data_IF_295656387452
#
_entry.id   IF_295656387452
#
_cell.length_a   1.000
_cell.length_b   1.000
_cell.length_c   1.000
_cell.angle_alpha   90.00
_cell.angle_beta   90.00
_cell.angle_gamma   90.00
#
_symmetry.space_group_name_H-M   'P 1'
#
loop_
_entity.id
_entity.type
_entity.pdbx_description
1 polymer ?
#
# COMPACT_ATOMS: atom_id res chain seq x y z
N UNK A 1 -30.86 18.54 -0.80
CA UNK A 1 -30.38 18.21 -1.49
C UNK A 1 -30.42 16.96 -2.01
N UNK A 2 -30.50 16.65 -3.81
CA UNK A 2 -30.78 14.68 -4.06
C UNK A 2 -29.75 14.24 -3.31
N UNK A 3 -29.80 13.03 -3.16
CA UNK A 3 -28.55 12.26 -2.44
C UNK A 3 -27.79 11.78 -3.47
N UNK A 4 -26.27 12.38 -3.36
CA UNK A 4 -25.72 11.84 -5.06
C UNK A 4 -25.87 10.06 -4.79
N UNK A 5 -25.70 9.49 -6.11
CA UNK A 5 -25.50 8.47 -6.34
C UNK A 5 -24.25 7.79 -6.28
N UNK A 6 -23.88 7.60 -5.28
CA UNK A 6 -22.88 6.54 -4.80
C UNK A 6 -22.19 5.91 -5.77
N UNK A 7 -21.13 5.58 -6.35
CA UNK A 7 -20.74 5.19 -7.56
C UNK A 7 -19.66 3.96 -7.21
N UNK A 8 -20.24 2.54 -7.57
CA UNK A 8 -18.69 1.63 -7.43
C UNK A 8 -17.19 1.54 -7.55
N UNK A 9 -16.20 0.75 -7.27
CA UNK A 9 -15.09 1.15 -7.17
C UNK A 9 -14.70 1.28 -8.59
N UNK A 10 -14.74 0.34 -9.33
CA UNK A 10 -14.50 0.46 -11.15
C UNK A 10 -14.58 1.90 -11.85
N UNK A 11 -16.40 2.33 -11.49
CA UNK A 11 -16.06 3.79 -12.14
C UNK A 11 -15.62 5.07 -10.82
N UNK A 12 -15.68 4.38 -10.15
CA UNK A 12 -14.34 5.61 -9.40
C UNK A 12 -13.63 5.93 -10.12
N UNK A 13 -12.27 4.68 -10.14
CA UNK A 13 -11.22 4.50 -10.83
C UNK A 13 -11.17 5.17 -12.01
N UNK A 14 -12.09 5.49 -12.97
CA UNK A 14 -12.18 5.81 -13.98
C UNK A 14 -12.45 7.42 -14.11
N UNK A 15 -13.56 7.97 -12.92
CA UNK A 15 -14.14 9.29 -13.24
C UNK A 15 -13.39 10.02 -12.08
N UNK A 16 -13.66 9.16 -11.00
CA UNK A 16 -13.12 9.95 -9.56
C UNK A 16 -12.52 11.39 -9.61
N UNK A 17 -12.08 12.45 -8.88
CA UNK A 17 -11.76 13.60 -9.68
C UNK A 17 -11.66 14.28 -10.72
N UNK A 18 -12.06 13.69 -11.94
CA UNK A 18 -11.88 14.30 -13.31
C UNK A 18 -12.95 13.18 -13.84
N UNK A 19 -14.16 14.24 -14.50
CA UNK A 19 -15.14 13.83 -15.38
C UNK A 19 -15.44 14.99 -16.43
N UNK A 20 -15.53 14.12 -17.61
CA UNK A 20 -16.05 14.92 -18.79
C UNK A 20 -17.52 14.96 -18.82
N UNK A 21 -18.09 15.45 -17.82
CA UNK A 21 -19.70 15.30 -17.83
C UNK A 21 -19.69 16.27 -16.41
N UNK A 22 -20.13 17.47 -16.24
CA UNK A 22 -20.73 17.94 -17.59
C UNK A 22 -19.71 18.94 -18.34
N UNK A 23 -19.85 19.08 -19.19
CA UNK A 23 -19.18 19.81 -20.85
C UNK A 23 -18.45 20.59 -20.32
N UNK A 24 -18.91 21.55 -19.42
CA UNK A 24 -18.56 22.87 -18.91
C UNK A 24 -16.43 23.25 -18.37
N UNK A 25 -15.77 22.01 -19.77
CA UNK A 25 -14.66 22.03 -19.25
C UNK A 25 -13.74 23.60 -19.91
N UNK A 26 -14.39 24.22 -19.53
CA UNK A 26 -14.23 25.74 -20.23
C UNK A 26 -12.52 26.29 -20.88
N UNK A 27 -11.31 25.98 -19.98
CA UNK A 27 -9.98 26.07 -20.38
C UNK A 27 -9.13 25.19 -21.12
N UNK A 28 -10.06 24.04 -20.83
CA UNK A 28 -9.14 22.81 -22.02
C UNK A 28 -10.24 22.24 -23.10
N UNK A 29 -11.00 21.62 -22.86
CA UNK A 29 -12.27 20.98 -23.22
C UNK A 29 -11.45 18.99 -23.58
N UNK A 30 -10.86 18.54 -22.53
CA UNK A 30 -10.08 17.31 -22.54
C UNK A 30 -10.57 16.01 -22.01
N UNK A 31 -10.83 15.20 -22.91
CA UNK A 31 -11.47 13.99 -22.17
C UNK A 31 -10.64 13.28 -21.21
N UNK A 32 -9.19 13.43 -21.54
CA UNK A 32 -7.88 12.91 -20.19
C UNK A 32 -7.79 14.02 -19.78
N UNK A 33 -7.26 13.53 -18.13
CA UNK A 33 -6.92 14.57 -17.11
C UNK A 33 -5.30 15.29 -17.85
N UNK A 34 -5.80 16.45 -17.75
CA UNK A 34 -4.09 17.98 -18.51
C UNK A 34 -3.60 17.46 -17.54
N UNK A 35 -1.71 17.19 -18.04
CA UNK A 35 -0.94 17.17 -17.30
C UNK A 35 -0.64 19.18 -17.15
N UNK A 36 -0.44 19.42 -15.89
CA UNK A 36 -0.17 21.06 -15.74
C UNK A 36 0.73 20.56 -14.97
N UNK A 37 2.25 20.80 -15.43
CA UNK A 37 3.47 20.56 -15.47
C UNK A 37 4.18 21.92 -15.11
N UNK A 38 3.24 22.50 -14.02
CA UNK A 38 3.81 24.29 -13.77
C UNK A 38 4.03 24.37 -12.21
N UNK A 39 4.99 25.20 -11.70
CA UNK A 39 5.09 25.31 -10.27
C UNK A 39 4.48 26.55 -10.17
N UNK A 40 3.96 27.42 -10.81
CA UNK A 40 3.54 29.13 -10.70
C UNK A 40 2.15 29.23 -11.09
N UNK A 41 1.27 29.51 -10.52
CA UNK A 41 0.06 29.84 -11.02
C UNK A 41 -0.05 31.13 -10.39
N UNK A 42 -0.92 32.42 -12.28
CA UNK A 42 -1.35 33.44 -11.72
C UNK A 42 -2.14 34.07 -10.58
N UNK A 43 -2.05 35.02 -9.91
CA UNK A 43 -2.98 35.55 -9.09
C UNK A 43 -4.25 36.20 -9.89
N UNK A 44 -5.70 36.39 -9.69
CA UNK A 44 -6.28 37.48 -10.56
C UNK A 44 -6.27 38.81 -9.84
N UNK A 45 -5.87 39.06 -8.14
CA UNK A 45 -5.58 40.47 -7.74
C UNK A 45 -4.97 39.63 -6.37
N UNK A 46 -4.49 41.19 -5.60
CA UNK A 46 -3.61 41.04 -4.71
C UNK A 46 -4.27 39.87 -3.41
N UNK A 47 -5.41 40.02 -3.05
CA UNK A 47 -5.99 39.19 -2.10
C UNK A 47 -6.69 37.82 -2.33
N UNK A 48 -6.72 37.56 -4.02
CA UNK A 48 -6.53 35.97 -4.06
C UNK A 48 -5.92 35.07 -3.56
N UNK A 49 -4.56 35.12 -3.24
CA UNK A 49 -4.17 34.13 -2.68
C UNK A 49 -4.61 33.73 -1.09
N UNK A 50 -5.19 35.27 -0.39
CA UNK A 50 -5.50 35.00 1.16
C UNK A 50 -7.04 34.04 1.00
N UNK A 51 -7.71 34.01 -0.45
CA UNK A 51 -8.57 33.71 -0.62
C UNK A 51 -8.54 32.00 -0.97
N UNK A 52 -7.73 32.08 -1.75
CA UNK A 52 -7.15 30.33 -1.80
C UNK A 52 -6.71 29.52 -0.53
N UNK A 53 -5.86 29.95 0.25
CA UNK A 53 -5.24 29.88 1.36
C UNK A 53 -6.42 29.57 2.15
N UNK A 54 -7.54 30.14 2.66
CA UNK A 54 -8.48 30.38 3.80
C UNK A 54 -9.45 29.22 3.19
N UNK A 55 -9.50 28.91 2.27
CA UNK A 55 -10.18 28.11 1.58
C UNK A 55 -12.19 28.57 1.08
N UNK A 56 -11.90 30.00 1.11
CA UNK A 56 -12.69 30.72 0.97
C UNK A 56 -13.10 30.64 -1.17
N UNK A 57 -12.39 30.69 -1.71
CA UNK A 57 -12.05 30.20 -3.36
C UNK A 57 -11.18 29.05 -3.55
N UNK A 58 -11.85 28.35 -4.28
CA UNK A 58 -11.22 27.39 -5.25
C UNK A 58 -9.87 27.83 -6.29
N UNK A 59 -8.47 27.25 -5.82
CA UNK A 59 -7.40 27.95 -6.57
C UNK A 59 -6.51 27.10 -6.66
N UNK A 60 -5.46 27.58 -7.10
CA UNK A 60 -3.62 27.20 -7.04
C UNK A 60 -2.94 28.15 -6.91
N UNK A 61 -1.75 28.00 -6.13
CA UNK A 61 -0.76 29.41 -5.61
C UNK A 61 0.23 29.00 -6.26
N UNK A 62 0.90 27.30 -5.73
CA UNK A 62 2.14 27.62 -6.14
C UNK A 62 2.24 25.87 -6.32
N UNK A 63 3.16 24.93 -6.65
CA UNK A 63 2.90 23.58 -7.42
C UNK A 63 3.40 22.92 -5.65
N UNK A 64 4.50 23.71 -4.87
CA UNK A 64 4.12 22.62 -3.77
C UNK A 64 3.76 22.62 -2.68
N UNK A 65 2.43 23.00 -3.34
CA UNK A 65 1.55 23.06 -2.12
C UNK A 65 0.01 22.23 -2.75
N UNK A 66 -0.45 22.79 -3.61
CA UNK A 66 -1.03 21.83 -4.68
C UNK A 66 -0.72 22.43 -6.43
N UNK A 67 -1.45 20.93 -6.68
CA UNK A 67 -1.23 21.14 -8.49
C UNK A 67 -2.87 19.84 -8.87
N UNK A 68 -3.01 20.86 -9.83
CA UNK A 68 -4.42 20.49 -10.68
C UNK A 68 -4.34 19.05 -10.92
N UNK A 69 -2.92 18.94 -11.69
CA UNK A 69 -2.95 17.33 -11.70
C UNK A 69 -2.84 16.39 -11.03
N UNK A 70 -2.11 16.40 -9.44
CA UNK A 70 -1.85 15.59 -8.23
C UNK A 70 -3.70 15.77 -7.88
N UNK A 71 -4.30 16.81 -7.47
CA UNK A 71 -5.65 17.04 -6.83
C UNK A 71 -6.26 16.11 -7.68
N UNK A 72 -6.60 15.86 -9.02
CA UNK A 72 -7.51 14.93 -9.17
C UNK A 72 -7.42 13.65 -8.98
N UNK A 73 -5.48 12.83 -8.72
CA UNK A 73 -5.56 11.98 -8.39
C UNK A 73 -5.64 11.77 -6.56
N UNK A 74 -5.79 12.68 -6.15
CA UNK A 74 -6.21 12.63 -4.49
C UNK A 74 -7.50 12.70 -4.39
N UNK A 75 -8.19 12.95 -5.01
CA UNK A 75 -9.80 12.98 -5.09
C UNK A 75 -10.00 11.80 -5.83
N UNK A 76 -9.40 11.28 -6.37
CA UNK A 76 -9.28 9.81 -6.99
C UNK A 76 -9.07 8.63 -6.09
N UNK A 77 -7.71 8.68 -5.32
CA UNK A 77 -7.72 8.32 -4.35
C UNK A 77 -8.68 7.89 -2.82
N UNK A 78 -8.62 9.29 -2.62
CA UNK A 78 -9.91 9.58 -1.44
C UNK A 78 -11.33 8.62 -1.54
N UNK A 79 -11.83 8.73 -3.33
CA UNK A 79 -12.96 8.08 -3.51
C UNK A 79 -12.65 6.13 -3.50
N UNK A 80 -11.27 6.38 -4.05
CA UNK A 80 -11.20 4.74 -3.77
C UNK A 80 -11.11 3.40 -2.61
N UNK A 81 -11.02 4.38 -1.91
CA UNK A 81 -10.64 4.14 0.18
C UNK A 81 -12.22 4.71 0.81
N UNK A 82 -12.51 5.55 0.43
CA UNK A 82 -13.74 5.95 0.99
C UNK A 82 -13.57 7.30 1.80
N UNK A 83 -12.66 7.72 1.60
CA UNK A 83 -11.49 8.74 2.73
C UNK A 83 -12.50 9.83 1.98
N UNK A 84 -11.74 11.04 3.07
CA UNK A 84 -12.44 12.48 3.02
C UNK A 84 -11.69 13.16 2.04
N UNK A 85 -10.20 13.16 2.21
CA UNK A 85 -9.41 13.39 1.26
C UNK A 85 -8.41 12.76 1.30
N UNK A 86 -7.37 13.03 0.02
CA UNK A 86 -6.00 12.29 0.28
C UNK A 86 -4.94 13.16 -0.32
N UNK A 87 -3.56 12.83 0.38
CA UNK A 87 -2.33 13.37 -0.04
C UNK A 87 -1.17 12.57 -0.71
N UNK A 88 -1.03 12.67 -2.32
CA UNK A 88 -0.57 11.95 -2.98
C UNK A 88 1.35 12.46 -2.32
N UNK A 89 2.08 12.17 -2.44
CA UNK A 89 3.17 11.90 -1.84
C UNK A 89 4.75 11.01 -2.99
N UNK A 90 5.95 11.56 -2.58
CA UNK A 90 7.11 11.20 -3.78
C UNK A 90 7.25 9.67 -3.73
N UNK A 91 7.03 9.31 -2.39
CA UNK A 91 6.85 7.24 -2.11
C UNK A 91 6.27 7.28 -1.05
N UNK A 92 5.77 6.16 -0.83
CA UNK A 92 5.23 4.91 0.46
C UNK A 92 6.29 5.42 1.48
N UNK A 93 7.34 5.23 0.90
CA UNK A 93 8.02 5.59 2.62
C UNK A 93 8.17 7.19 3.11
N UNK A 94 8.00 8.02 2.36
CA UNK A 94 7.23 9.29 2.68
C UNK A 94 5.96 9.70 3.03
N UNK A 95 4.89 8.59 2.97
CA UNK A 95 3.93 8.59 3.39
C UNK A 95 3.58 8.37 4.72
N UNK A 96 3.95 7.29 5.28
CA UNK A 96 4.71 6.64 6.27
C UNK A 96 5.44 7.64 7.53
N UNK A 97 6.26 8.36 7.00
CA UNK A 97 6.86 9.65 7.33
C UNK A 97 6.30 10.61 7.74
N UNK A 98 5.21 10.95 6.81
CA UNK A 98 4.66 12.56 7.21
C UNK A 98 3.74 11.93 8.00
N UNK A 99 2.85 10.65 8.13
CA UNK A 99 2.30 10.40 8.67
C UNK A 99 2.81 10.11 10.90
N UNK A 100 3.91 9.46 10.27
CA UNK A 100 4.28 9.43 11.84
C UNK A 100 4.53 10.89 12.48
N UNK A 101 5.88 11.33 11.76
CA UNK A 101 5.61 12.80 11.80
C UNK A 101 5.04 13.98 12.36
N UNK A 102 3.65 13.55 11.46
CA UNK A 102 2.26 14.55 11.87
C UNK A 102 1.71 14.37 13.04
N UNK A 103 1.91 12.95 13.25
CA UNK A 103 0.60 12.35 14.67
C UNK A 103 1.64 12.41 16.00
N UNK A 104 3.00 12.47 15.87
CA UNK A 104 3.52 12.49 16.82
C UNK A 104 4.83 13.56 16.78
N UNK A 105 5.31 13.52 18.68
CA UNK A 105 6.39 15.01 18.48
C UNK A 105 7.59 13.81 19.64
N UNK A 106 8.60 14.75 19.81
CA UNK A 106 9.61 14.21 20.64
C UNK A 106 8.83 13.43 22.11
N UNK A 107 9.18 12.12 22.60
CA UNK A 107 8.88 11.77 23.49
C UNK A 107 7.55 11.23 23.59
N UNK A 108 6.78 11.05 22.36
CA UNK A 108 5.21 10.35 21.98
C UNK A 108 6.11 8.42 21.63
N UNK A 109 4.99 7.93 21.74
CA UNK A 109 5.14 6.37 21.32
C UNK A 109 3.81 5.71 20.05
N UNK A 110 4.39 5.31 19.58
CA UNK A 110 2.89 4.58 18.54
C UNK A 110 3.24 2.69 18.84
N UNK A 111 2.42 2.31 18.64
CA UNK A 111 2.11 0.47 18.53
C UNK A 111 2.64 -0.28 17.00
N UNK A 112 3.00 -0.61 16.73
CA UNK A 112 3.11 -1.32 15.34
C UNK A 112 3.85 -3.09 15.66
N UNK A 113 3.13 -4.04 14.81
CA UNK A 113 4.07 -4.82 14.62
C UNK A 113 5.26 -5.73 13.67
N UNK A 114 6.01 -6.60 13.77
CA UNK A 114 7.36 -7.08 12.46
C UNK A 114 6.96 -7.22 11.90
N UNK A 115 5.38 -7.71 11.15
CA UNK A 115 4.61 -7.91 9.94
C UNK A 115 4.23 -6.90 9.37
N UNK A 116 5.55 -5.46 8.88
CA UNK A 116 5.48 -4.68 7.89
C UNK A 116 6.29 -4.21 7.55
N UNK A 117 6.35 -3.84 6.35
CA UNK A 117 7.38 -3.49 5.32
C UNK A 117 8.75 -3.48 5.88
N UNK A 118 9.71 -3.91 5.31
CA UNK A 118 11.23 -3.80 6.22
C UNK A 118 11.74 -2.45 5.90
N UNK A 119 11.52 -1.53 4.68
CA UNK A 119 11.67 -0.07 5.09
C UNK A 119 11.09 0.75 5.82
N UNK A 120 9.67 0.09 6.21
CA UNK A 120 9.04 0.74 7.29
C UNK A 120 9.41 0.47 8.72
N UNK A 121 9.27 -0.61 8.97
CA UNK A 121 10.83 -1.40 10.14
C UNK A 121 11.53 -0.39 10.47
N UNK A 122 12.72 -0.58 9.50
CA UNK A 122 14.21 0.43 9.77
C UNK A 122 13.74 1.52 9.95
N UNK A 123 12.63 2.47 9.19
CA UNK A 123 12.70 4.21 9.19
C UNK A 123 12.13 3.66 10.98
N UNK A 124 10.78 3.03 11.45
CA UNK A 124 10.19 3.22 12.92
C UNK A 124 11.05 3.01 14.19
N UNK A 125 11.76 1.75 13.70
CA UNK A 125 12.28 1.31 14.95
C UNK A 125 14.12 1.31 15.18
N UNK A 126 15.13 1.93 13.61
CA UNK A 126 16.44 2.16 13.73
C UNK A 126 16.74 3.42 13.26
N UNK A 127 15.78 4.53 12.45
CA UNK A 127 16.01 5.66 12.06
C UNK A 127 15.27 6.49 13.08
N UNK A 128 13.76 6.28 13.25
CA UNK A 128 13.10 7.27 13.94
C UNK A 128 13.43 7.72 15.17
N UNK A 129 13.95 6.87 16.07
CA UNK A 129 13.83 7.30 17.54
C UNK A 129 15.52 8.46 17.89
N UNK A 130 16.69 8.12 17.05
CA UNK A 130 17.21 9.27 16.85
C UNK A 130 17.14 10.31 16.15
N UNK A 131 16.28 10.14 15.10
CA UNK A 131 16.17 11.13 14.38
C UNK A 131 15.01 12.51 14.87
N UNK A 132 14.03 11.67 16.22
CA UNK A 132 12.92 12.42 16.02
C UNK A 132 12.47 12.66 17.96
N UNK A 133 13.27 11.49 18.28
CA UNK A 133 13.10 11.03 19.55
C UNK A 133 11.41 10.51 20.31
N UNK A 134 10.69 9.43 19.08
CA UNK A 134 9.77 8.93 18.69
C UNK A 134 9.99 7.60 19.18
N UNK A 135 9.22 7.00 20.12
CA UNK A 135 9.54 5.35 20.43
C UNK A 135 8.27 4.20 19.67
N UNK A 136 8.91 3.64 18.90
CA UNK A 136 7.85 2.77 18.94
C UNK A 136 7.93 1.56 19.74
N UNK A 137 6.56 0.98 20.11
CA UNK A 137 6.70 -0.55 20.73
C UNK A 137 5.75 -1.61 19.81
N UNK A 138 7.21 -2.32 19.81
CA UNK A 138 6.80 -4.11 18.99
C UNK A 138 5.88 -4.76 19.74
N UNK A 139 4.46 -4.91 19.10
CA UNK A 139 3.60 -6.08 19.39
C UNK A 139 4.62 -7.16 18.48
N UNK A 140 4.83 -8.91 19.19
CA UNK A 140 5.17 -9.88 19.05
C UNK A 140 4.11 -10.39 18.35
N UNK A 141 3.31 -10.84 18.50
CA UNK A 141 1.99 -11.49 17.82
C UNK A 141 0.84 -10.51 18.20
N UNK A 142 0.67 -9.91 16.25
CA UNK A 142 -0.18 -9.33 16.11
C UNK A 142 -1.75 -9.61 15.86
N UNK A 143 -1.66 -10.84 16.14
CA UNK A 143 -3.34 -11.36 16.03
C UNK A 143 -3.82 -11.45 17.78
N UNK A 144 -2.98 -11.15 18.74
CA UNK A 144 -3.30 -11.23 20.06
C UNK A 144 -3.60 -9.44 20.38
N UNK A 145 -4.46 -9.70 20.47
CA UNK A 145 -5.16 -7.71 20.84
C UNK A 145 -4.88 -7.32 22.19
N UNK A 146 -4.95 -8.39 23.70
CA UNK A 146 -4.47 -8.44 24.57
C UNK A 146 -3.01 -7.89 24.77
N UNK A 147 -2.25 -7.83 23.84
CA UNK A 147 -0.81 -7.96 23.34
C UNK A 147 -0.58 -6.32 23.00
N UNK A 148 -1.66 -5.76 22.46
CA UNK A 148 -1.75 -4.28 21.68
C UNK A 148 -2.20 -3.95 22.81
N UNK A 149 -3.31 -3.92 23.41
CA UNK A 149 -3.35 -3.52 24.63
C UNK A 149 -2.40 -3.11 25.70
N UNK A 150 -1.92 -3.79 26.22
CA UNK A 150 -0.78 -3.89 27.29
C UNK A 150 0.22 -3.18 27.27
N UNK A 151 0.40 -2.87 25.35
CA UNK A 151 1.39 -1.45 25.31
C UNK A 151 0.93 -0.18 25.15
N UNK A 152 -0.29 -0.37 25.41
CA UNK A 152 -1.20 1.49 25.15
C UNK A 152 -0.36 2.27 26.68
N UNK A 153 0.01 3.75 26.50
CA UNK A 153 0.49 4.40 27.22
C UNK A 153 0.27 5.64 26.97
N UNK A 154 -0.07 6.81 28.06
CA UNK A 154 -0.40 8.35 28.15
C UNK A 154 0.22 8.51 26.52
N UNK A 155 1.53 8.24 26.11
CA UNK A 155 2.61 8.53 25.38
C UNK A 155 2.32 7.82 24.04
N UNK A 156 1.27 7.37 23.91
CA UNK A 156 0.84 6.59 22.79
C UNK A 156 0.02 6.93 21.79
N UNK A 157 0.21 7.77 20.63
CA UNK A 157 -0.56 8.33 19.79
C UNK A 157 -1.27 8.01 18.70
N UNK A 158 -0.79 6.51 18.14
CA UNK A 158 -1.56 6.01 17.31
C UNK A 158 -0.96 4.23 17.27
N UNK A 159 -2.03 3.65 16.30
CA UNK A 159 -1.40 1.98 16.33
C UNK A 159 -1.72 2.06 14.60
N UNK A 160 -0.40 1.44 14.17
CA UNK A 160 -0.20 0.71 13.05
C UNK A 160 -0.19 -0.54 12.53
N UNK A 161 -0.90 -0.58 11.39
CA UNK A 161 -0.73 -1.86 10.69
C UNK A 161 0.00 -2.27 9.63
N UNK A 162 -0.05 -3.33 8.92
CA UNK A 162 -0.08 -3.77 7.68
C UNK A 162 -0.62 -5.26 7.24
N UNK A 163 -1.72 -5.23 6.33
CA UNK A 163 -2.20 -6.63 6.19
C UNK A 163 -2.41 -6.42 4.92
N UNK A 164 -2.29 -7.66 4.35
CA UNK A 164 -1.89 -8.92 4.56
C UNK A 164 -0.46 -7.97 4.98
N UNK A 165 0.56 -8.67 5.60
CA UNK A 165 1.71 -8.14 5.94
C UNK A 165 3.01 -9.26 5.24
N UNK A 166 3.37 -8.49 4.62
CA UNK A 166 4.86 -9.43 3.50
C UNK A 166 5.51 -10.03 4.39
N UNK A 167 6.38 -10.79 4.26
CA UNK A 167 6.09 -12.01 2.93
C UNK A 167 5.11 -12.89 3.02
N UNK A 168 5.05 -13.28 4.42
CA UNK A 168 3.92 -14.33 4.50
C UNK A 168 2.68 -14.27 4.68
N UNK A 169 1.95 -12.96 4.28
CA UNK A 169 0.84 -12.48 4.04
C UNK A 169 -0.21 -12.58 5.23
N UNK A 170 0.60 -12.71 6.82
CA UNK A 170 -0.42 -12.40 7.79
C UNK A 170 -1.45 -11.69 7.83
N UNK A 171 -2.37 -12.16 7.96
CA UNK A 171 -3.67 -11.56 8.47
C UNK A 171 -4.13 -10.75 10.13
N UNK A 172 -4.09 -9.28 10.02
CA UNK A 172 -4.70 -8.95 11.64
C UNK A 172 -5.89 -8.34 11.11
N UNK A 173 -6.70 -8.39 12.05
CA UNK A 173 -8.28 -7.83 12.23
C UNK A 173 -8.42 -6.57 12.40
N UNK A 174 -8.40 -5.95 10.92
CA UNK A 174 -8.66 -4.23 11.20
C UNK A 174 -10.07 -3.72 12.13
N UNK A 175 -11.31 -4.24 12.25
CA UNK A 175 -12.03 -4.05 12.77
C UNK A 175 -11.65 -4.15 13.96
N UNK A 176 -11.49 -5.45 14.54
CA UNK A 176 -10.83 -5.78 16.39
C UNK A 176 -10.19 -5.21 16.59
N UNK A 177 -8.99 -4.45 15.76
CA UNK A 177 -7.96 -3.71 16.13
C UNK A 177 -8.39 -1.69 16.08
N UNK A 178 -9.41 -1.29 15.22
CA UNK A 178 -9.75 -0.08 15.25
C UNK A 178 -10.57 0.01 16.53
N UNK A 179 -11.27 -1.10 16.84
CA UNK A 179 -12.37 -1.08 18.10
C UNK A 179 -11.56 -1.10 19.30
N UNK A 180 -10.04 -1.46 19.26
CA UNK A 180 -9.36 -1.79 20.77
C UNK A 180 -8.86 0.20 20.42
N UNK A 181 -7.99 0.49 19.70
CA UNK A 181 -7.35 1.60 19.22
C UNK A 181 -8.67 2.90 19.74
N UNK A 182 -9.86 2.97 19.08
CA UNK A 182 -10.74 3.56 19.89
C UNK A 182 -11.22 3.61 20.99
N UNK A 183 -11.33 2.27 21.44
CA UNK A 183 -11.73 2.47 22.85
C UNK A 183 -10.48 3.53 23.75
N UNK A 184 -9.10 3.68 23.25
CA UNK A 184 -8.33 4.14 23.98
C UNK A 184 -8.00 5.64 23.33
N UNK A 185 -9.06 6.10 22.64
CA UNK A 185 -8.93 7.54 22.26
C UNK A 185 -7.78 7.43 21.02
N UNK A 186 -7.52 6.54 20.41
CA UNK A 186 -6.16 6.32 19.53
C UNK A 186 -6.74 6.07 17.72
N UNK A 187 -6.58 6.61 17.02
CA UNK A 187 -6.70 6.41 15.55
C UNK A 187 -6.11 5.04 15.39
N UNK A 188 -6.27 4.14 14.35
CA UNK A 188 -5.80 3.16 13.83
C UNK A 188 -5.56 4.07 12.26
N UNK A 189 -3.90 3.45 12.07
CA UNK A 189 -3.51 3.21 10.50
C UNK A 189 -3.46 2.49 9.74
N UNK A 190 -3.87 1.79 8.54
CA UNK A 190 -3.59 0.67 7.68
C UNK A 190 -2.58 1.02 6.57
N UNK A 191 -1.67 0.39 6.57
CA UNK A 191 -0.85 0.02 5.22
C UNK A 191 -1.67 -0.76 4.50
N UNK A 192 -2.63 -0.13 3.25
CA UNK A 192 -3.13 -0.87 2.53
C UNK A 192 -2.54 -1.69 1.52
N UNK A 193 -0.96 -1.17 1.01
CA UNK A 193 -0.50 -1.67 -0.01
C UNK A 193 -0.87 -3.03 -1.02
N UNK A 194 -0.45 -3.73 -0.41
CA UNK A 194 -0.88 -4.95 -0.83
C UNK A 194 -2.29 -5.70 -1.25
N UNK A 195 -3.84 -5.20 -0.73
CA UNK A 195 -4.56 -5.59 -1.21
C UNK A 195 -4.91 -4.69 -2.20
N UNK A 196 -4.68 -3.07 -1.90
CA UNK A 196 -5.59 -2.10 -2.64
C UNK A 196 -6.93 -1.75 -2.04
N UNK A 197 -7.28 -0.70 -2.68
CA UNK A 197 -8.82 -0.20 -2.61
C UNK A 197 -9.72 -0.95 -3.54
N UNK A 198 -9.53 -2.03 -3.50
CA UNK A 198 -10.30 -3.26 -4.88
C UNK A 198 -10.64 -4.19 -4.12
N UNK A 199 -9.29 -4.44 -3.10
CA UNK A 199 -9.73 -6.12 -2.67
C UNK A 199 -9.67 -5.86 -1.11
N UNK A 200 -9.53 -4.66 -0.13
CA UNK A 200 -9.73 -4.33 0.89
C UNK A 200 -9.88 -2.88 1.14
N UNK A 201 -11.04 -2.88 2.19
CA UNK A 201 -11.56 -1.08 2.61
C UNK A 201 -11.41 -1.36 4.05
N UNK A 202 -10.38 -0.51 4.67
CA UNK A 202 -9.88 -0.76 5.99
C UNK A 202 -10.80 0.65 6.45
N UNK A 203 -11.03 1.68 5.84
CA UNK A 203 -11.83 2.69 6.45
C UNK A 203 -13.09 2.07 6.89
N UNK A 204 -13.85 1.02 5.68
CA UNK A 204 -14.79 0.78 6.14
C UNK A 204 -15.08 -0.14 7.24
N UNK A 205 -13.98 -0.92 7.35
CA UNK A 205 -13.49 -1.65 9.09
C UNK A 205 -13.07 -1.12 10.23
N UNK A 206 -13.10 0.60 9.68
CA UNK A 206 -12.78 1.48 10.93
C UNK A 206 -11.57 1.92 11.08
N UNK A 207 -10.48 1.63 10.22
CA UNK A 207 -9.13 2.37 10.18
C UNK A 207 -9.76 3.99 9.86
N UNK A 208 -8.69 5.09 10.50
CA UNK A 208 -8.60 6.32 10.30
C UNK A 208 -7.94 7.10 9.27
N UNK A 209 -7.14 6.37 9.00
CA UNK A 209 -5.78 6.87 8.00
C UNK A 209 -5.47 5.44 7.31
N UNK A 210 -5.44 5.58 6.07
CA UNK A 210 -4.75 4.89 5.10
C UNK A 210 -3.84 5.08 4.22
N UNK A 211 -2.89 4.40 4.06
CA UNK A 211 -1.28 4.58 3.98
C UNK A 211 -1.38 3.35 2.65
N UNK A 212 -0.85 4.05 1.33
CA UNK A 212 -0.41 3.13 0.13
C UNK A 212 1.22 3.74 -0.08
N UNK A 213 2.04 2.51 -0.57
CA UNK A 213 2.70 2.89 -1.95
C UNK A 213 2.40 2.65 -2.93
N UNK A 214 1.81 3.30 -3.62
CA UNK A 214 1.55 3.11 -5.42
C UNK A 214 2.19 2.55 -5.92
N UNK A 215 3.52 2.65 -5.71
CA UNK A 215 4.96 2.14 -6.64
C UNK A 215 4.65 0.46 -7.25
N UNK A 216 3.39 0.01 -6.45
CA UNK A 216 2.99 -1.39 -6.07
C UNK A 216 2.30 -1.82 -7.14
N UNK A 217 1.28 -2.29 -7.04
CA UNK A 217 -0.65 -2.69 -7.62
C UNK A 217 -1.27 -1.71 -8.50
N UNK A 218 -1.38 -0.41 -7.52
CA UNK A 218 -1.78 0.55 -8.10
C UNK A 218 -1.15 1.16 -9.17
N UNK A 219 0.11 1.14 -9.63
CA UNK A 219 0.72 1.71 -10.96
C UNK A 219 0.96 0.12 -11.73
N UNK A 220 1.19 -0.85 -10.89
CA UNK A 220 1.14 -1.99 -11.94
C UNK A 220 2.28 -1.96 -12.73
N UNK A 221 3.32 -1.26 -13.25
CA UNK A 221 3.75 -1.50 -14.50
C UNK A 221 5.41 -0.97 -14.19
N UNK A 222 5.96 -0.17 -12.57
CA UNK A 222 7.31 -0.16 -12.12
C UNK A 222 7.41 0.66 -12.60
N UNK A 223 7.08 1.90 -13.31
CA UNK A 223 7.43 3.27 -13.97
C UNK A 223 8.17 4.31 -12.95
N UNK A 224 7.24 4.66 -12.15
CA UNK A 224 6.98 5.49 -10.97
C UNK A 224 7.32 4.99 -9.45
N UNK A 225 7.68 5.71 -8.54
CA UNK A 225 7.73 5.93 -7.34
C UNK A 225 6.78 7.04 -6.96
N UNK A 226 5.76 6.58 -6.06
CA UNK A 226 4.52 6.76 -5.44
C UNK A 226 4.15 6.72 -4.15
N UNK A 227 3.84 7.43 -3.26
CA UNK A 227 2.45 6.90 -2.18
C UNK A 227 1.68 7.81 -2.11
N UNK A 228 0.72 7.69 -1.37
CA UNK A 228 -0.37 8.75 -0.74
C UNK A 228 -0.89 8.41 0.84
N UNK A 229 -1.42 9.33 1.52
CA UNK A 229 -2.37 8.96 2.81
C UNK A 229 -3.62 9.48 2.59
N UNK A 230 -4.67 8.99 3.22
CA UNK A 230 -6.14 9.03 2.60
C UNK A 230 -6.39 9.30 4.49
N UNK A 231 -7.87 10.04 4.58
CA UNK A 231 -8.09 10.00 5.70
C UNK A 231 -9.25 11.32 5.70
N UNK A 232 -9.69 12.13 6.50
CA UNK A 232 -10.36 12.78 7.24
C UNK A 232 -9.79 13.93 6.70
N UNK A 233 -10.64 15.22 6.15
CA UNK A 233 -10.40 16.46 5.67
C UNK A 233 -9.15 17.68 5.99
N UNK A 234 -9.80 17.46 7.49
CA UNK A 234 -9.06 18.52 8.05
C UNK A 234 -7.34 18.01 8.84
N UNK A 235 -7.56 16.83 8.62
CA UNK A 235 -6.16 16.21 8.94
C UNK A 235 -5.01 15.93 8.05
N UNK A 236 -5.59 15.66 6.95
CA UNK A 236 -4.76 15.67 5.43
C UNK A 236 -4.87 16.96 5.18
N UNK A 237 -5.40 18.13 5.39
CA UNK A 237 -4.87 19.78 4.95
C UNK A 237 -3.61 19.91 5.66
N UNK A 238 -3.93 19.46 6.92
CA UNK A 238 -2.22 20.13 8.10
C UNK A 238 -1.50 19.21 7.84
N UNK A 239 -1.21 18.24 7.26
CA UNK A 239 -0.51 17.10 6.81
C UNK A 239 0.17 17.75 5.51
N UNK A 240 -0.59 18.15 4.38
CA UNK A 240 -0.03 19.59 3.16
C UNK A 240 1.18 20.50 3.69
N UNK A 241 0.86 21.21 4.95
CA UNK A 241 1.66 22.12 5.40
C UNK A 241 2.87 21.41 6.24
N UNK A 242 2.62 20.46 6.47
CA UNK A 242 3.87 19.31 6.69
C UNK A 242 4.93 19.07 5.87
N UNK A 243 4.18 18.96 4.42
CA UNK A 243 5.08 18.29 3.36
C UNK A 243 5.60 19.38 2.54
N UNK A 244 4.66 21.13 2.83
CA UNK A 244 5.20 21.68 2.18
C UNK A 244 6.76 22.34 3.03
N UNK A 245 6.55 22.18 4.13
CA UNK A 245 7.95 22.45 4.90
C UNK A 245 9.69 21.94 4.61
N UNK A 246 9.05 20.16 4.15
CA UNK A 246 9.82 19.63 4.09
C UNK A 246 10.34 19.38 2.35
N UNK A 247 9.55 19.75 1.74
CA UNK A 247 9.77 20.25 0.19
C UNK A 247 9.56 19.07 -0.43
N UNK A 248 8.73 17.72 -0.38
CA UNK A 248 8.90 16.52 -0.56
C UNK A 248 7.31 16.21 -1.54
N UNK A 249 7.44 16.23 -2.57
CA UNK A 249 5.67 16.50 -3.33
C UNK A 249 5.58 15.92 -4.48
N UNK A 250 4.65 15.23 -4.78
CA UNK A 250 4.67 14.21 -5.86
C UNK A 250 4.54 14.85 -7.32
N UNK A 251 5.44 14.92 -8.16
CA UNK A 251 5.36 15.36 -9.77
C UNK A 251 4.03 15.17 -10.43
N UNK A 252 3.80 16.32 -10.83
CA UNK A 252 2.24 16.53 -11.99
C UNK A 252 2.33 15.04 -13.28
N UNK A 253 3.66 15.02 -13.14
CA UNK A 253 3.75 13.70 -14.31
C UNK A 253 3.38 12.58 -13.92
N UNK A 254 4.80 12.21 -12.60
CA UNK A 254 4.22 10.65 -12.15
C UNK A 254 2.75 10.91 -11.48
N UNK A 255 1.83 11.92 -10.88
CA UNK A 255 0.71 11.77 -10.59
C UNK A 255 -0.12 11.31 -12.13
N UNK A 256 -0.10 11.79 -13.12
CA UNK A 256 -1.02 11.76 -14.47
C UNK A 256 -0.23 10.28 -14.67
N UNK A 257 0.66 9.70 -14.33
CA UNK A 257 1.11 8.10 -14.98
C UNK A 257 0.18 7.42 -13.98
N UNK A 258 0.15 7.65 -12.66
CA UNK A 258 -0.98 7.09 -11.65
C UNK A 258 -2.29 6.56 -12.07
N UNK A 259 -2.79 7.70 -12.55
CA UNK A 259 -4.21 8.42 -12.62
C UNK A 259 -4.40 7.40 -13.99
N UNK A 260 -3.66 6.99 -15.35
CA UNK A 260 -3.58 6.22 -16.09
C UNK A 260 -3.56 4.92 -15.92
N UNK A 261 -2.74 4.48 -14.73
CA UNK A 261 -2.84 3.38 -14.09
C UNK A 261 -3.72 2.99 -13.14
N UNK A 262 -4.38 3.13 -12.76
CA UNK A 262 -5.66 3.08 -12.09
C UNK A 262 -7.04 2.66 -12.61
N UNK A 263 -7.12 3.47 -14.04
CA UNK A 263 -7.87 3.19 -14.88
C UNK A 263 -8.63 1.33 -14.73
N UNK A 264 -7.37 0.80 -14.56
CA UNK A 264 -7.13 -0.57 -15.05
C UNK A 264 -7.02 -1.72 -13.56
N UNK A 265 -7.07 -0.69 -12.36
CA UNK A 265 -6.76 -1.35 -11.59
C UNK A 265 -7.23 -2.00 -10.93
N UNK A 266 -8.67 -2.19 -11.25
CA UNK A 266 -9.74 -3.83 -10.69
C UNK A 266 -9.64 -4.67 -11.86
N UNK A 267 -9.40 -4.64 -12.50
CA UNK A 267 -9.39 -5.65 -13.76
C UNK A 267 -7.44 -5.93 -13.64
N UNK A 268 -7.10 -5.33 -13.24
CA UNK A 268 -5.74 -6.32 -12.79
C UNK A 268 -5.94 -6.84 -11.81
N UNK A 269 -6.18 -6.33 -10.51
CA UNK A 269 -6.05 -6.83 -9.28
C UNK A 269 -7.07 -8.46 -9.10
N UNK A 270 -8.57 -8.38 -10.13
CA UNK A 270 -8.89 -9.23 -10.50
C UNK A 270 -8.47 -10.95 -10.97
N UNK A 271 -7.05 -10.48 -12.33
CA UNK A 271 -6.52 -11.07 -12.49
C UNK A 271 -4.88 -11.56 -11.94
N UNK A 272 -4.55 -10.72 -11.45
CA UNK A 272 -3.27 -11.12 -10.17
C UNK A 272 -4.46 -12.00 -9.72
N UNK A 273 -5.19 -12.12 -8.63
CA UNK A 273 -5.64 -12.99 -7.70
C UNK A 273 -5.99 -14.55 -8.43
N UNK A 274 -6.96 -14.40 -9.50
CA UNK A 274 -7.24 -15.37 -10.05
C UNK A 274 -6.09 -16.04 -10.25
N UNK A 275 -4.81 -15.62 -11.39
CA UNK A 275 -3.58 -15.78 -11.33
C UNK A 275 -2.98 -16.64 -10.32
N UNK A 276 -2.70 -16.17 -9.46
CA UNK A 276 -2.38 -15.99 -7.62
C UNK A 276 -3.07 -17.43 -7.23
N UNK A 277 -4.09 -17.68 -7.24
CA UNK A 277 -5.11 -18.78 -6.76
C UNK A 277 -4.28 -20.18 -7.55
N UNK A 278 -4.44 -19.91 -8.85
CA UNK A 278 -4.32 -21.07 -9.66
C UNK A 278 -2.65 -20.90 -9.13
N UNK A 279 -1.70 -20.56 -9.19
CA UNK A 279 -0.30 -20.94 -9.06
C UNK A 279 -0.32 -21.77 -7.19
N UNK A 280 -1.17 -20.93 -6.78
CA UNK A 280 -1.24 -21.42 -5.18
C UNK A 280 -1.55 -22.61 -5.11
N UNK A 281 -2.51 -23.02 -6.29
CA UNK A 281 -2.92 -24.05 -6.28
C UNK A 281 -1.99 -25.71 -6.63
N UNK A 282 -1.17 -25.41 -7.69
CA UNK A 282 -0.32 -26.03 -8.10
C UNK A 282 0.82 -26.23 -6.69
N UNK A 283 1.41 -25.01 -6.54
CA UNK A 283 2.87 -24.97 -5.82
C UNK A 283 1.91 -25.91 -4.38
N UNK A 284 1.07 -25.82 -4.20
CA UNK A 284 0.73 -26.79 -2.78
C UNK A 284 0.48 -28.24 -2.76
N UNK A 285 0.38 -28.68 -4.31
CA UNK A 285 0.66 -29.88 -4.51
C UNK A 285 1.88 -30.32 -5.25
N UNK A 286 2.68 -29.79 -4.95
CA UNK A 286 3.92 -30.34 -5.73
C UNK A 286 4.88 -30.96 -4.56
N UNK A 287 5.37 -31.82 -4.76
CA UNK A 287 6.15 -33.10 -3.94
C UNK A 287 7.32 -32.01 -3.64
N UNK A 288 8.12 -30.91 -4.19
CA UNK A 288 9.09 -30.64 -4.01
C UNK A 288 9.04 -29.26 -2.73
N UNK A 289 7.50 -28.61 -2.86
CA UNK A 289 7.09 -27.43 -2.15
C UNK A 289 6.86 -28.11 -0.57
N UNK A 290 7.35 -27.00 0.55
CA UNK A 290 7.48 -27.08 1.84
C UNK A 290 5.99 -26.79 2.15
N UNK A 291 5.82 -25.52 1.78
CA UNK A 291 5.00 -24.76 2.02
C UNK A 291 4.43 -23.58 1.40
N UNK A 292 3.22 -23.03 1.37
CA UNK A 292 2.95 -21.82 0.57
C UNK A 292 2.29 -21.35 1.33
N UNK A 293 2.21 -19.97 1.48
CA UNK A 293 1.99 -18.94 1.86
C UNK A 293 0.78 -17.95 1.31
N UNK A 294 -0.58 -18.49 1.01
CA UNK A 294 -1.57 -17.76 0.23
C UNK A 294 -3.05 -18.10 0.67
N UNK A 295 -3.75 -16.90 1.09
CA UNK A 295 -4.93 -16.90 2.07
C UNK A 295 -5.96 -18.10 0.90
N UNK A 296 -5.95 -18.48 0.01
CA UNK A 296 -6.87 -19.55 -0.77
C UNK A 296 -6.69 -21.04 -0.62
N UNK A 297 -5.26 -21.13 0.04
CA UNK A 297 -4.64 -22.74 0.38
C UNK A 297 -5.34 -23.27 1.64
N UNK A 298 -5.86 -24.57 1.92
CA UNK A 298 -6.30 -25.05 3.12
C UNK A 298 -6.19 -24.58 4.12
N UNK A 299 -4.40 -24.92 4.37
CA UNK A 299 -3.13 -25.05 5.53
C UNK A 299 -3.32 -23.46 6.13
N UNK A 300 -3.98 -22.47 5.35
CA UNK A 300 -3.31 -21.13 5.38
C UNK A 300 -4.26 -20.27 6.98
N UNK A 301 -3.26 -20.21 7.93
CA UNK A 301 -4.04 -20.35 9.41
C UNK A 301 -5.41 -19.03 9.50
N UNK A 302 -5.10 -17.89 9.07
CA UNK A 302 -5.91 -16.79 9.15
C UNK A 302 -6.79 -16.89 7.88
N UNK A 303 -7.29 -18.11 7.47
CA UNK A 303 -7.89 -18.29 5.88
C UNK A 303 -9.10 -17.56 6.19
N UNK A 304 -9.98 -17.97 7.16
CA UNK A 304 -11.44 -16.98 7.49
C UNK A 304 -11.55 -16.17 8.06
N UNK A 305 -10.53 -15.34 8.30
CA UNK A 305 -10.65 -14.09 8.54
C UNK A 305 -10.23 -13.40 6.91
N UNK A 306 -8.98 -13.51 6.12
CA UNK A 306 -8.62 -13.30 4.61
C UNK A 306 -9.88 -13.25 4.41
N UNK A 307 -10.47 -14.46 3.93
CA UNK A 307 -11.94 -14.06 3.18
C UNK A 307 -13.26 -12.81 3.64
N UNK A 308 -13.03 -12.64 4.98
CA UNK A 308 -13.75 -11.55 5.75
C UNK A 308 -13.53 -10.34 5.22
N UNK A 309 -12.37 -10.09 5.42
CA UNK A 309 -11.77 -8.80 5.26
C UNK A 309 -11.48 -8.57 3.56
N UNK A 310 -11.02 -9.42 2.91
CA UNK A 310 -11.06 -9.38 1.21
C UNK A 310 -11.93 -10.20 0.75
N UNK A 311 -12.90 -10.30 0.20
CA UNK A 311 -13.70 -10.97 -0.58
C UNK A 311 -13.85 -11.33 -1.82
N UNK A 312 -13.12 -9.92 -2.37
CA UNK A 312 -13.16 -10.18 -4.09
C UNK A 312 -11.73 -10.83 -4.54
N UNK A 313 -10.73 -11.52 -3.47
CA UNK A 313 -9.90 -12.12 -4.07
C UNK A 313 -8.83 -11.81 -3.01
N UNK A 314 -7.63 -12.50 -3.14
CA UNK A 314 -6.30 -12.57 -2.52
C UNK A 314 -5.46 -11.49 -2.74
N UNK A 315 -5.54 -10.81 -3.80
CA UNK A 315 -3.97 -10.10 -4.67
C UNK A 315 -3.33 -10.87 -5.10
N UNK A 316 -2.04 -10.25 -5.79
CA UNK A 316 -1.09 -11.27 -6.82
C UNK A 316 0.42 -11.50 -5.92
N UNK A 317 0.25 -11.47 -4.81
CA UNK A 317 1.14 -11.67 -3.55
C UNK A 317 1.41 -13.25 -2.96
N UNK A 318 2.35 -13.67 -3.14
CA UNK A 318 2.56 -15.05 -2.56
C UNK A 318 4.06 -15.36 -2.05
N UNK A 319 4.11 -16.58 -1.24
CA UNK A 319 5.29 -17.46 -1.08
C UNK A 319 5.56 -18.67 -1.04
N UNK A 320 6.15 -19.18 -0.90
CA UNK A 320 6.39 -20.87 -1.02
C UNK A 320 7.70 -21.19 -0.52
N UNK A 321 7.56 -21.81 0.23
CA UNK A 321 9.22 -22.63 0.84
C UNK A 321 9.77 -23.91 -0.10
N UNK A 322 11.06 -23.96 -0.67
CA UNK A 322 11.82 -25.06 -1.29
C UNK A 322 12.75 -25.64 -0.57
N UNK A 323 13.10 -27.02 -0.64
CA UNK A 323 14.54 -27.65 -0.24
C UNK A 323 15.47 -26.89 -0.47
N UNK A 324 16.37 -27.22 0.90
CA UNK A 324 18.04 -26.91 -0.22
C UNK A 324 18.61 -25.48 0.36
N UNK A 325 17.53 -24.87 1.03
CA UNK A 325 17.59 -23.56 2.04
C UNK A 325 18.17 -22.42 0.82
N UNK A 326 18.88 -21.78 0.89
CA UNK A 326 19.39 -20.53 0.07
C UNK A 326 19.85 -20.83 -1.31
N UNK A 327 20.50 -21.64 -0.88
CA UNK A 327 21.11 -22.57 -2.56
C UNK A 327 20.14 -23.32 -3.33
N UNK A 328 18.92 -24.29 -2.70
CA UNK A 328 17.88 -24.50 -3.38
C UNK A 328 16.81 -23.03 -3.39
N UNK A 329 16.39 -22.21 -3.21
CA UNK A 329 16.12 -21.20 -3.72
C UNK A 329 16.33 -20.94 -4.82
N UNK A 330 18.33 -20.33 -4.78
CA UNK A 330 18.84 -19.49 -5.90
C UNK A 330 18.55 -20.54 -6.59
N UNK A 331 18.36 -22.07 -7.01
CA UNK A 331 18.58 -22.72 -8.10
C UNK A 331 17.58 -22.87 -8.78
N UNK A 332 16.08 -22.59 -8.07
CA UNK A 332 14.86 -22.46 -8.36
C UNK A 332 14.77 -20.59 -9.33
N UNK A 333 15.41 -20.42 -8.84
CA UNK A 333 14.79 -18.56 -9.06
C UNK A 333 16.07 -18.20 -10.38
N UNK A 334 16.91 -18.85 -9.94
CA UNK A 334 17.73 -18.65 -11.65
C UNK A 334 17.51 -19.48 -12.45
N UNK A 335 16.74 -20.66 -12.69
CA UNK A 335 16.36 -21.39 -13.13
C UNK A 335 15.00 -20.77 -14.37
N UNK A 336 14.02 -19.74 -13.47
CA UNK A 336 12.98 -19.18 -14.26
C UNK A 336 13.74 -18.93 -15.81
N UNK A 337 12.40 -18.85 -16.74
CA UNK A 337 12.67 -18.72 -18.56
C UNK A 337 11.60 -17.28 -18.72
N UNK A 338 10.71 -17.26 -18.02
CA UNK A 338 9.88 -16.38 -17.86
C UNK A 338 9.80 -15.11 -16.57
N UNK A 339 9.54 -15.43 -15.25
CA UNK A 339 9.62 -15.28 -14.23
C UNK A 339 11.17 -14.55 -14.04
N UNK A 340 10.99 -13.11 -13.65
CA UNK A 340 12.03 -12.38 -13.36
C UNK A 340 12.25 -11.95 -11.98
N UNK A 341 13.77 -12.42 -11.78
CA UNK A 341 14.42 -11.98 -9.87
C UNK A 341 13.83 -10.15 -9.97
N UNK A 342 13.04 -9.78 -9.34
CA UNK A 342 13.20 -8.06 -9.01
C UNK A 342 12.36 -8.05 -7.35
N UNK A 343 13.72 -7.50 -6.48
CA UNK A 343 13.04 -6.96 -4.82
C UNK A 343 11.90 -5.97 -5.18
N UNK A 344 10.76 -6.59 -5.67
CA UNK A 344 9.68 -5.52 -5.70
C UNK A 344 8.31 -6.85 -5.56
N UNK A 345 7.03 -5.55 -5.85
CA UNK A 345 5.93 -6.67 -6.02
C UNK A 345 4.79 -5.76 -6.71
N UNK A 346 3.79 -6.31 -7.27
CA UNK A 346 2.61 -5.61 -7.38
C UNK A 346 2.69 -5.08 -9.19
N UNK A 347 3.80 -5.64 -10.09
CA UNK A 347 3.92 -5.43 -11.23
C UNK A 347 2.51 -5.97 -12.15
N UNK A 348 2.33 -6.02 -13.69
CA UNK A 348 1.95 -6.21 -14.68
C UNK A 348 2.67 -7.91 -15.09
N UNK A 349 4.15 -7.94 -15.15
CA UNK A 349 4.86 -8.96 -14.76
C UNK A 349 5.08 -9.96 -13.86
N UNK A 350 5.14 -11.21 -13.70
CA UNK A 350 5.48 -11.97 -12.72
C UNK A 350 6.58 -11.98 -12.70
N UNK A 351 7.09 -11.17 -11.35
CA UNK A 351 8.44 -11.41 -10.84
C UNK A 351 8.87 -12.32 -9.29
N UNK A 352 9.74 -12.55 -9.08
CA UNK A 352 10.17 -13.34 -7.75
C UNK A 352 11.73 -12.13 -6.96
N UNK A 353 11.03 -12.79 -5.94
CA UNK A 353 12.36 -12.36 -5.00
C UNK A 353 12.75 -13.35 -4.15
N UNK A 354 13.90 -13.32 -3.00
CA UNK A 354 14.31 -14.22 -2.24
C UNK A 354 14.63 -13.42 -0.83
N UNK A 355 13.29 -13.36 0.01
CA UNK A 355 13.39 -12.47 0.92
C UNK A 355 14.70 -12.44 1.92
N UNK A 356 14.99 -13.49 1.96
CA UNK A 356 16.37 -13.46 3.29
C UNK A 356 17.44 -12.98 2.54
N UNK A 357 17.53 -12.63 1.06
CA UNK A 357 18.95 -12.10 0.85
C UNK A 357 18.65 -10.87 0.33
N UNK A 358 17.59 -10.55 -0.15
CA UNK A 358 16.75 -9.09 -0.33
C UNK A 358 16.35 -8.00 0.72
N UNK A 359 15.12 -8.50 0.46
CA UNK A 359 13.89 -7.38 1.27
C UNK A 359 14.05 -7.40 2.95
N UNK A 360 14.94 -8.54 3.33
CA UNK A 360 14.83 -8.70 4.70
C UNK A 360 16.21 -9.49 5.47
N UNK A 361 17.17 -8.63 4.29
CA UNK A 361 18.71 -9.12 4.27
C UNK A 361 19.29 -8.35 6.10
N UNK A 362 18.72 -7.57 6.65
CA UNK A 362 18.94 -6.49 7.29
C UNK A 362 18.38 -7.46 9.03
N UNK A 363 17.49 -8.47 8.85
CA UNK A 363 16.81 -9.10 9.80
C UNK A 363 17.60 -10.24 10.39
N UNK A 364 17.93 -10.29 11.64
CA UNK A 364 18.83 -11.49 12.47
C UNK A 364 18.37 -13.06 11.84
N UNK A 365 19.00 -13.81 11.62
CA UNK A 365 18.18 -15.53 10.87
C UNK A 365 17.32 -15.96 11.77
N UNK A 366 17.17 -15.66 13.57
CA UNK A 366 16.12 -16.19 14.33
C UNK A 366 15.11 -15.55 14.45
N UNK A 367 15.26 -14.26 14.06
CA UNK A 367 14.41 -13.16 13.79
C UNK A 367 13.30 -13.16 12.76
N UNK A 368 13.82 -13.85 11.10
CA UNK A 368 13.27 -14.30 10.23
C UNK A 368 12.26 -15.28 10.39
N UNK A 369 13.19 -16.73 11.31
CA UNK A 369 13.00 -17.83 11.24
C UNK A 369 11.26 -17.69 12.57
N UNK A 370 11.80 -16.88 13.34
CA UNK A 370 10.56 -16.58 14.10
C UNK A 370 8.92 -15.81 13.23
N UNK A 371 9.39 -15.55 11.91
CA UNK A 371 8.20 -15.16 11.11
C UNK A 371 7.96 -15.54 9.98
N UNK A 372 8.72 -17.07 9.96
CA UNK A 372 8.38 -17.81 8.57
C UNK A 372 8.56 -17.14 7.26
N UNK A 373 10.41 -16.45 7.58
CA UNK A 373 10.86 -16.42 6.39
C UNK A 373 12.59 -17.33 6.72
N UNK A 374 11.89 -18.35 6.37
CA UNK A 374 13.14 -19.34 5.63
C UNK A 374 13.92 -18.93 4.80
N UNK A 375 15.12 -19.47 4.81
CA UNK A 375 16.57 -19.49 4.42
C UNK A 375 16.21 -20.07 2.74
N UNK A 376 14.95 -20.79 2.86
CA UNK A 376 14.41 -21.44 1.20
C UNK A 376 13.08 -20.93 1.26
N UNK A 377 12.60 -19.63 1.32
CA UNK A 377 11.46 -18.87 0.89
C UNK A 377 11.72 -18.08 -0.24
N UNK A 378 10.62 -18.14 -1.62
CA UNK A 378 10.67 -17.68 -2.30
C UNK A 378 9.13 -16.44 -2.30
N UNK A 379 9.58 -15.35 -2.26
CA UNK A 379 8.18 -14.93 -2.32
C UNK A 379 8.22 -13.94 -4.20
N UNK A 380 7.11 -14.89 -4.49
CA UNK A 380 6.24 -14.59 -5.54
C UNK A 380 5.09 -12.89 -5.98
N UNK A 381 5.42 -12.60 -6.86
CA UNK A 381 4.35 -11.65 -7.22
C UNK A 381 3.58 -12.11 -8.81
N UNK A 382 2.57 -12.64 -8.49
CA UNK A 382 2.09 -13.09 -9.96
C UNK A 382 1.77 -12.23 -10.35
N UNK A 383 1.75 -12.02 -12.12
CA UNK A 383 1.90 -10.68 -12.75
C UNK A 383 0.27 -11.80 -13.90
N UNK A 384 0.29 -10.96 -14.61
CA UNK A 384 -0.94 -10.77 -15.85
C UNK A 384 -0.96 -11.96 -16.99
N UNK A 385 0.26 -12.72 -17.46
CA UNK A 385 0.43 -13.76 -18.01
C UNK A 385 -0.30 -14.82 -17.91
N UNK A 386 -0.77 -15.01 -18.98
CA UNK A 386 -1.53 -16.74 -18.73
C UNK A 386 -0.94 -17.43 -17.25
N UNK A 387 -2.14 -17.90 -17.16
CA UNK A 387 -1.51 -18.83 -15.62
C UNK A 387 -0.71 -20.10 -15.85
N UNK A 388 -1.44 -20.62 -17.53
CA UNK A 388 -0.92 -21.90 -17.82
C UNK A 388 0.21 -21.38 -17.57
N UNK A 389 1.45 -20.52 -18.77
CA UNK A 389 2.67 -20.10 -18.75
C UNK A 389 3.61 -19.80 -17.46
N UNK A 390 2.95 -19.46 -16.66
CA UNK A 390 3.26 -18.86 -15.30
C UNK A 390 3.77 -20.68 -14.13
N UNK A 391 2.60 -21.31 -14.69
CA UNK A 391 2.90 -22.45 -13.85
C UNK A 391 3.84 -23.51 -14.57
N UNK A 392 4.28 -23.41 -15.91
CA UNK A 392 5.22 -23.88 -16.72
C UNK A 392 6.18 -23.91 -16.40
N UNK A 393 6.73 -22.40 -16.52
CA UNK A 393 7.89 -21.80 -15.78
C UNK A 393 8.30 -21.99 -14.13
N UNK A 394 7.29 -22.26 -13.45
CA UNK A 394 7.48 -22.59 -12.15
C UNK A 394 7.99 -24.18 -12.27
N UNK A 395 7.14 -25.25 -12.83
CA UNK A 395 7.35 -26.57 -12.86
C UNK A 395 8.62 -26.77 -13.47
N UNK A 396 8.96 -26.29 -14.17
CA UNK A 396 10.31 -26.20 -15.49
C UNK A 396 11.51 -26.12 -14.41
N UNK A 397 11.20 -25.22 -13.51
CA UNK A 397 12.64 -24.60 -12.62
C UNK A 397 12.33 -25.48 -11.09
N UNK A 398 11.14 -25.64 -10.83
CA UNK A 398 11.09 -26.86 -10.17
C UNK A 398 12.06 -28.34 -10.25
N UNK A 399 11.46 -28.40 -11.18
CA UNK A 399 12.39 -29.70 -11.63
C UNK A 399 13.83 -29.86 -11.49
N UNK A 400 14.26 -28.43 -11.65
CA UNK A 400 15.80 -28.24 -11.55
C UNK A 400 16.17 -28.81 -9.79
N UNK A 401 15.23 -28.78 -8.84
CA UNK A 401 15.99 -28.98 -7.57
C UNK A 401 16.24 -30.52 -7.60
#
# INVERSE_FOLDING_TARGET
MAEKKKWGLDTNALHAGYSPIPMDMTAFRSFVPPIIQSALYPLSDVDHYTRIVDGVEPGYDYGRNSNPTVDVLQKRLAALEGGEAALATPSGMHACFVVMRHLTKVGDEFITSHRIFGEAYELFFNKAPGWTGVTPRLVQNPGDLDEWERLITPKTRFLWVETPGNPTLFITDIAALAELAHAHDLPLIADNTLATPILQHPMELGADIVVHSLTKFMIGNGTIVGGSVVGEKGLIRKMVSTIAAVGSIMSPFDAWLALLSLETLPIRMARHSSNAEQAAAFLAQHPKIKHVNYPSVPDFPQRELAKRQMPDGFGGLMSFVVEGGKEGAAKVMESFQLISIVPSFGTSRTIATHPATHTHCNMKREERDAVGIFDGLIRLSVGLEGPEDIIADLEQALDTL
#
